data_IF_929316484274
#
_entry.id   IF_929316484274
#
_cell.length_a   1.000
_cell.length_b   1.000
_cell.length_c   1.000
_cell.angle_alpha   90.00
_cell.angle_beta   90.00
_cell.angle_gamma   90.00
#
_symmetry.space_group_name_H-M   'P 1'
#
loop_
_entity.id
_entity.type
_entity.pdbx_description
1 polymer ?
#
# COMPACT_ATOMS: atom_id res chain seq x y z
N UNK A 1 11.54 34.01 -16.61
CA UNK A 1 11.24 33.50 -17.96
C UNK A 1 12.32 32.42 -17.40
N UNK A 2 11.25 31.20 -16.84
CA UNK A 2 12.11 29.89 -16.80
C UNK A 2 12.46 29.26 -18.28
N UNK A 3 13.08 28.35 -18.44
CA UNK A 3 13.08 28.08 -20.31
C UNK A 3 12.39 26.53 -19.72
N UNK A 4 11.52 26.11 -20.44
CA UNK A 4 11.26 24.48 -20.28
C UNK A 4 12.06 23.62 -21.21
N UNK A 5 12.60 22.49 -20.04
CA UNK A 5 13.57 21.44 -21.25
C UNK A 5 12.94 20.28 -22.19
N UNK A 6 11.19 20.40 -22.27
CA UNK A 6 10.99 19.26 -22.74
C UNK A 6 10.72 19.72 -23.98
N UNK A 7 10.97 18.76 -25.15
CA UNK A 7 10.19 19.01 -26.56
C UNK A 7 8.99 18.98 -26.85
N UNK A 8 8.06 19.36 -26.32
CA UNK A 8 6.62 19.60 -26.74
C UNK A 8 6.43 20.85 -26.74
N UNK A 9 7.10 21.94 -26.77
CA UNK A 9 6.48 23.54 -25.90
C UNK A 9 7.61 24.34 -26.89
N UNK A 10 7.47 24.29 -28.44
CA UNK A 10 8.36 25.68 -28.64
C UNK A 10 7.59 27.00 -29.11
N UNK A 11 7.80 27.80 -27.74
CA UNK A 11 7.13 29.38 -27.96
C UNK A 11 7.39 30.06 -26.62
N UNK A 12 6.93 31.27 -26.29
CA UNK A 12 6.82 32.09 -25.03
C UNK A 12 5.78 31.15 -24.38
N UNK A 13 5.98 30.88 -23.19
CA UNK A 13 5.02 30.02 -22.58
C UNK A 13 4.30 30.91 -21.39
N UNK A 14 2.77 30.96 -20.75
CA UNK A 14 2.62 31.43 -19.76
C UNK A 14 1.96 30.04 -18.62
N UNK A 15 2.93 30.52 -17.71
CA UNK A 15 2.52 28.60 -17.09
C UNK A 15 2.62 29.46 -15.70
N UNK A 16 1.58 28.69 -14.34
CA UNK A 16 1.83 28.96 -13.13
C UNK A 16 2.91 28.22 -12.23
N UNK A 17 3.68 28.93 -11.67
CA UNK A 17 4.61 28.50 -10.68
C UNK A 17 3.87 28.22 -9.38
N UNK A 18 3.58 27.22 -9.20
CA UNK A 18 3.18 27.02 -7.51
C UNK A 18 4.36 27.48 -6.56
N UNK A 19 3.92 28.48 -5.39
CA UNK A 19 5.11 28.83 -4.75
C UNK A 19 4.52 28.60 -3.09
N UNK A 20 4.30 27.22 -2.74
CA UNK A 20 3.86 26.66 -1.49
C UNK A 20 4.37 25.49 -1.45
N UNK A 21 5.31 24.88 -0.24
CA UNK A 21 5.58 23.55 -0.01
C UNK A 21 5.52 22.68 1.19
N UNK A 22 5.26 21.89 0.50
CA UNK A 22 4.49 21.10 1.64
C UNK A 22 5.59 19.66 1.73
N UNK A 23 6.62 20.08 2.80
CA UNK A 23 7.60 19.13 2.50
C UNK A 23 7.64 18.49 3.80
N UNK A 24 7.58 18.87 4.99
CA UNK A 24 7.40 18.22 6.62
C UNK A 24 5.91 18.30 7.21
N UNK A 25 6.01 17.96 8.37
CA UNK A 25 4.45 18.17 9.23
C UNK A 25 4.47 18.95 9.66
N UNK A 26 5.10 20.25 9.55
CA UNK A 26 4.70 21.53 10.30
C UNK A 26 3.95 22.11 9.13
N UNK A 27 4.19 21.87 8.17
CA UNK A 27 3.15 22.63 6.81
C UNK A 27 2.11 22.32 6.96
N UNK A 28 1.52 21.10 7.51
CA UNK A 28 0.65 20.69 7.48
C UNK A 28 -0.39 19.73 6.41
N UNK A 29 0.59 19.15 5.95
CA UNK A 29 0.42 18.58 4.35
C UNK A 29 -0.82 17.88 4.11
N UNK A 30 -1.87 17.39 3.53
CA UNK A 30 -2.86 16.76 2.97
C UNK A 30 -2.46 15.50 3.37
N UNK A 31 -3.52 14.90 4.55
CA UNK A 31 -3.70 13.65 4.67
C UNK A 31 -4.83 12.44 3.25
N UNK A 32 -5.16 11.54 4.23
CA UNK A 32 -5.98 10.80 3.03
C UNK A 32 -7.17 11.24 3.59
N UNK A 33 -7.81 11.82 2.32
CA UNK A 33 -9.07 12.12 1.67
C UNK A 33 -9.45 13.76 1.96
N UNK A 34 -7.97 14.21 2.00
CA UNK A 34 -7.18 15.51 1.96
C UNK A 34 -7.26 16.13 0.73
N UNK A 35 -7.67 17.65 0.42
CA UNK A 35 -7.61 17.73 -0.76
C UNK A 35 -6.29 19.24 -0.46
N UNK A 36 -5.48 19.82 -1.29
CA UNK A 36 -4.74 21.31 -1.58
C UNK A 36 -5.70 21.80 -2.71
N UNK A 37 -6.31 22.73 -2.62
CA UNK A 37 -7.19 23.62 -3.15
C UNK A 37 -6.19 24.52 -3.85
N UNK A 38 -5.71 24.49 -5.00
CA UNK A 38 -4.82 25.72 -5.69
C UNK A 38 -5.85 27.64 -5.39
N UNK A 39 -5.15 28.61 -6.05
CA UNK A 39 -6.08 29.74 -6.16
C UNK A 39 -7.00 29.43 -6.92
N UNK A 40 -8.17 30.53 -6.12
CA UNK A 40 -9.61 30.31 -6.29
C UNK A 40 -10.15 28.94 -7.18
N UNK A 41 -10.00 28.21 -6.37
CA UNK A 41 -10.18 26.66 -6.58
C UNK A 41 -10.39 26.27 -7.73
N UNK A 42 -9.80 26.72 -8.87
CA UNK A 42 -9.29 26.15 -10.00
C UNK A 42 -9.33 24.81 -10.22
N UNK A 43 -8.39 24.32 -9.40
CA UNK A 43 -7.89 22.78 -9.55
C UNK A 43 -7.72 22.67 -7.79
N UNK A 44 -8.26 21.52 -7.68
CA UNK A 44 -8.03 20.71 -5.96
C UNK A 44 -6.86 19.80 -6.34
N UNK A 45 -6.45 19.33 -5.88
CA UNK A 45 -4.79 17.60 -5.75
C UNK A 45 -5.35 16.95 -4.80
N UNK A 46 -6.45 16.41 -4.47
CA UNK A 46 -6.76 15.10 -3.68
C UNK A 46 -6.22 13.76 -3.32
N UNK A 47 -5.30 13.71 -1.85
CA UNK A 47 -5.17 12.69 -1.77
C UNK A 47 -6.07 11.62 -1.28
N UNK A 48 -6.63 11.07 -1.80
CA UNK A 48 -8.24 10.15 -2.23
C UNK A 48 -7.76 8.95 -1.10
N UNK A 49 -6.85 8.01 -1.88
CA UNK A 49 -6.76 6.72 -0.68
C UNK A 49 -5.45 6.12 -1.06
N UNK A 50 -4.91 4.90 -0.50
CA UNK A 50 -3.73 4.44 -0.22
C UNK A 50 -4.11 3.02 -1.09
N UNK A 51 -3.32 2.63 -1.77
CA UNK A 51 -3.42 1.20 -3.00
C UNK A 51 -3.83 0.26 -1.44
N UNK A 52 -3.69 0.40 -0.11
CA UNK A 52 -3.01 -0.55 1.10
C UNK A 52 -3.86 0.19 2.08
N UNK A 53 -4.80 -0.76 2.80
CA UNK A 53 -5.15 -0.34 3.59
C UNK A 53 -4.48 -0.42 5.52
N UNK A 54 -4.67 0.29 6.39
CA UNK A 54 -4.19 0.12 7.64
C UNK A 54 -4.14 -0.73 8.13
N UNK A 55 -5.35 -1.90 8.28
CA UNK A 55 -5.32 -3.27 8.31
C UNK A 55 -4.62 -4.49 7.92
N UNK A 56 -4.21 -3.92 6.72
CA UNK A 56 -3.29 -4.89 6.02
C UNK A 56 -1.64 -4.83 6.06
N UNK A 57 -1.23 -4.48 7.30
CA UNK A 57 -0.03 -4.29 7.70
C UNK A 57 0.61 -5.58 8.94
N UNK A 58 1.44 -6.17 9.13
CA UNK A 58 1.77 -7.16 9.65
C UNK A 58 3.19 -6.45 10.43
N UNK A 59 2.94 -6.63 11.82
CA UNK A 59 4.52 -5.86 12.40
C UNK A 59 5.51 -7.03 12.65
N UNK A 60 6.73 -6.42 12.82
CA UNK A 60 7.88 -7.27 12.31
C UNK A 60 8.45 -6.59 13.76
N UNK A 61 8.81 -7.42 14.78
CA UNK A 61 9.80 -6.27 15.68
C UNK A 61 11.13 -7.22 16.05
N UNK A 62 12.16 -6.10 16.24
CA UNK A 62 13.16 -6.18 16.34
C UNK A 62 13.85 -6.07 17.55
N UNK A 63 14.23 -6.89 18.89
CA UNK A 63 14.71 -6.43 20.15
C UNK A 63 15.42 -7.41 20.78
N UNK A 64 16.20 -6.45 21.49
CA UNK A 64 17.30 -7.53 22.88
C UNK A 64 16.72 -8.23 23.49
N UNK A 65 16.89 -9.78 23.71
CA UNK A 65 16.74 -10.66 24.33
C UNK A 65 17.90 -10.83 25.32
N UNK A 66 17.51 -10.47 26.42
CA UNK A 66 18.94 -10.48 27.31
C UNK A 66 18.96 -12.51 28.09
N UNK A 67 17.71 -13.16 27.88
CA UNK A 67 17.97 -14.87 28.41
C UNK A 67 17.99 -15.35 27.61
N UNK A 68 17.96 -15.40 26.36
CA UNK A 68 17.72 -16.78 24.97
C UNK A 68 18.47 -17.78 25.77
N UNK A 69 17.84 -18.77 25.37
CA UNK A 69 18.21 -19.97 25.72
C UNK A 69 18.97 -20.65 24.85
N UNK A 70 19.72 -21.42 24.21
CA UNK A 70 20.21 -21.90 23.04
C UNK A 70 21.27 -23.36 23.15
N UNK A 71 21.09 -23.57 24.19
CA UNK A 71 21.96 -25.11 24.67
C UNK A 71 21.20 -26.22 23.64
N UNK A 72 20.22 -26.02 23.41
CA UNK A 72 19.01 -27.00 22.61
C UNK A 72 19.11 -26.93 20.90
N UNK A 73 19.91 -25.76 20.62
CA UNK A 73 19.98 -25.87 19.11
C UNK A 73 20.89 -26.38 18.09
N UNK A 74 21.56 -27.45 19.05
CA UNK A 74 22.32 -28.34 18.02
C UNK A 74 24.00 -28.15 17.80
N UNK A 75 24.21 -27.12 19.00
CA UNK A 75 25.43 -26.90 19.23
C UNK A 75 26.26 -27.37 20.11
N UNK A 76 27.46 -27.39 20.66
CA UNK A 76 28.36 -28.02 21.74
C UNK A 76 28.22 -27.00 22.62
N UNK A 77 28.52 -26.10 22.65
CA UNK A 77 28.39 -25.08 23.87
C UNK A 77 27.26 -25.09 24.41
N UNK A 78 27.23 -24.73 25.83
CA UNK A 78 26.47 -23.93 26.64
C UNK A 78 25.64 -22.76 26.70
N UNK A 79 25.19 -22.32 25.50
CA UNK A 79 24.64 -21.16 25.36
C UNK A 79 23.06 -20.76 26.05
N UNK A 80 23.57 -21.01 27.49
CA UNK A 80 22.03 -20.48 28.23
C UNK A 80 21.58 -19.26 28.91
N UNK A 81 20.76 -18.31 28.48
CA UNK A 81 20.73 -16.89 29.28
C UNK A 81 21.81 -16.25 28.17
N UNK A 82 21.78 -16.42 27.19
CA UNK A 82 22.53 -15.70 26.63
C UNK A 82 21.97 -14.09 25.95
N UNK A 83 22.22 -13.16 25.99
CA UNK A 83 22.05 -12.09 24.87
C UNK A 83 21.83 -11.96 23.26
N UNK A 84 20.29 -11.98 22.68
CA UNK A 84 20.52 -11.87 21.16
C UNK A 84 19.81 -11.47 21.13
N UNK A 85 19.71 -10.64 19.64
CA UNK A 85 18.77 -9.71 18.77
C UNK A 85 17.47 -10.99 18.57
N UNK A 86 16.38 -11.06 18.62
CA UNK A 86 14.86 -11.41 18.55
C UNK A 86 14.50 -10.83 17.70
N UNK A 87 13.90 -11.53 16.84
CA UNK A 87 13.49 -10.99 15.81
C UNK A 87 12.11 -11.67 15.31
N UNK A 88 11.00 -11.39 15.70
CA UNK A 88 9.78 -11.66 16.11
C UNK A 88 8.43 -11.40 15.04
N UNK A 89 7.53 -11.72 14.47
CA UNK A 89 6.05 -11.54 14.28
C UNK A 89 4.97 -12.39 14.43
N UNK A 90 3.96 -11.94 14.64
CA UNK A 90 2.66 -12.90 14.98
C UNK A 90 2.17 -13.75 13.29
N UNK A 91 3.04 -13.35 12.35
CA UNK A 91 2.58 -13.66 10.85
C UNK A 91 3.04 -15.01 10.89
N UNK A 92 2.78 -16.37 11.19
CA UNK A 92 2.82 -17.67 11.18
C UNK A 92 3.73 -17.86 9.57
N UNK A 93 5.03 -18.35 9.34
CA UNK A 93 5.87 -18.38 8.66
C UNK A 93 5.97 -17.06 8.00
N UNK A 94 6.19 -15.95 8.63
CA UNK A 94 6.74 -14.59 7.95
C UNK A 94 7.88 -14.03 7.77
N UNK A 95 8.84 -14.98 8.16
CA UNK A 95 10.09 -14.69 7.76
C UNK A 95 10.55 -16.41 7.29
N UNK A 96 12.10 -15.77 6.22
CA UNK A 96 12.33 -16.89 5.26
C UNK A 96 13.28 -16.87 5.41
N UNK A 97 14.27 -17.90 6.19
CA UNK A 97 16.06 -17.84 6.33
C UNK A 97 16.51 -18.34 4.69
N UNK A 98 17.27 -17.48 4.64
CA UNK A 98 17.83 -18.07 2.85
C UNK A 98 18.93 -18.47 3.45
N UNK A 99 19.26 -19.89 3.65
CA UNK A 99 20.17 -20.88 4.28
C UNK A 99 21.27 -20.92 2.67
N UNK A 100 21.06 -20.49 1.32
CA UNK A 100 22.04 -20.57 0.86
C UNK A 100 22.89 -19.68 0.45
N UNK A 101 22.73 -18.17 1.54
CA UNK A 101 23.58 -17.18 1.30
C UNK A 101 24.29 -17.83 2.72
N UNK A 102 24.44 -18.42 3.40
CA UNK A 102 25.51 -18.68 4.65
C UNK A 102 26.31 -19.52 4.60
N UNK A 103 27.86 -19.20 4.94
CA UNK A 103 29.05 -19.80 4.58
C UNK A 103 29.23 -21.64 5.22
N UNK A 104 28.70 -22.00 6.09
CA UNK A 104 28.08 -22.86 6.61
C UNK A 104 26.41 -23.16 6.97
N UNK A 105 25.87 -24.30 6.26
CA UNK A 105 24.54 -24.49 6.58
C UNK A 105 24.43 -25.10 8.09
N UNK A 106 23.59 -24.97 8.16
CA UNK A 106 23.23 -26.01 9.83
C UNK A 106 22.57 -27.11 9.65
N UNK A 107 21.39 -27.36 9.44
CA UNK A 107 20.69 -28.30 9.42
C UNK A 107 19.79 -28.41 8.19
N UNK A 108 19.59 -27.56 7.43
CA UNK A 108 18.85 -27.83 5.90
C UNK A 108 19.41 -26.97 4.62
N UNK A 109 19.46 -27.44 3.96
CA UNK A 109 20.20 -27.14 2.92
C UNK A 109 19.07 -26.46 1.76
N UNK A 110 17.90 -25.90 2.17
CA UNK A 110 16.47 -25.58 1.94
C UNK A 110 16.24 -24.20 2.40
N UNK A 111 15.52 -22.86 2.49
CA UNK A 111 15.06 -21.94 2.56
C UNK A 111 14.35 -22.15 3.96
N UNK A 112 14.46 -21.63 5.30
CA UNK A 112 13.70 -22.13 6.51
C UNK A 112 12.65 -20.84 6.72
N UNK A 113 11.36 -21.51 6.87
CA UNK A 113 10.40 -20.32 7.49
C UNK A 113 9.98 -20.46 8.44
N UNK A 114 10.06 -19.51 9.44
CA UNK A 114 9.74 -19.19 10.85
C UNK A 114 9.18 -17.94 11.19
N UNK A 115 8.11 -17.71 12.55
CA UNK A 115 8.00 -16.70 12.72
C UNK A 115 8.96 -15.94 13.92
N UNK A 116 10.18 -16.88 13.91
CA UNK A 116 10.88 -16.51 15.27
C UNK A 116 12.33 -16.58 14.22
N UNK A 117 13.26 -15.70 14.88
CA UNK A 117 15.03 -15.88 14.46
C UNK A 117 15.74 -15.10 15.78
N UNK A 118 16.40 -15.84 15.90
CA UNK A 118 17.65 -15.06 17.00
C UNK A 118 19.26 -15.05 15.90
N UNK A 119 19.52 -13.89 16.38
CA UNK A 119 21.37 -13.44 15.91
C UNK A 119 21.98 -13.28 17.37
N UNK A 120 23.09 -14.14 17.03
CA UNK A 120 24.44 -14.28 18.57
C UNK A 120 25.48 -14.39 17.51
N UNK A 121 26.70 -13.31 18.05
CA UNK A 121 28.23 -13.55 17.23
C UNK A 121 28.96 -14.77 18.28
N UNK A 122 29.37 -15.73 17.30
CA UNK A 122 30.47 -16.04 17.60
C UNK A 122 31.84 -15.80 17.36
N UNK A 123 32.44 -14.69 18.25
CA UNK A 123 33.70 -14.30 18.46
C UNK A 123 35.20 -15.42 18.18
N UNK A 124 34.83 -16.36 18.67
CA UNK A 124 36.14 -17.83 18.26
C UNK A 124 36.52 -18.04 17.03
N UNK A 125 37.72 -17.74 16.23
CA UNK A 125 37.38 -17.57 15.31
C UNK A 125 37.96 -19.24 15.27
N UNK A 126 37.07 -20.08 15.06
CA UNK A 126 37.19 -21.65 15.26
C UNK A 126 36.78 -22.61 16.16
N UNK A 127 35.67 -21.69 16.67
CA UNK A 127 34.97 -22.51 18.04
C UNK A 127 34.40 -23.73 17.21
N UNK A 128 34.08 -24.26 18.64
CA UNK A 128 33.58 -25.94 18.52
C UNK A 128 32.60 -25.86 17.51
N UNK A 129 33.17 -26.78 16.45
CA UNK A 129 32.00 -27.57 15.44
C UNK A 129 32.50 -26.53 14.06
N UNK A 130 33.39 -25.35 14.11
CA UNK A 130 33.07 -24.51 12.60
C UNK A 130 32.58 -23.68 12.57
N UNK A 131 32.39 -23.01 13.43
CA UNK A 131 30.70 -22.34 13.11
C UNK A 131 31.12 -20.57 13.83
N UNK A 132 32.27 -19.67 13.27
CA UNK A 132 32.51 -18.75 13.67
C UNK A 132 31.70 -17.37 12.87
N UNK A 133 32.02 -16.36 13.67
CA UNK A 133 30.84 -15.36 12.93
C UNK A 133 29.56 -15.25 13.50
N UNK A 134 28.40 -14.42 13.07
CA UNK A 134 27.36 -14.42 13.50
C UNK A 134 26.32 -15.66 13.27
N UNK A 135 25.97 -16.25 14.01
CA UNK A 135 24.68 -16.94 14.05
C UNK A 135 23.88 -17.09 13.53
N UNK A 136 22.96 -17.81 13.05
CA UNK A 136 21.65 -17.48 13.55
C UNK A 136 20.98 -18.67 13.47
N UNK A 137 19.77 -18.36 14.48
CA UNK A 137 18.61 -19.23 14.82
C UNK A 137 17.12 -19.25 14.80
N UNK A 138 16.69 -19.96 15.27
CA UNK A 138 15.09 -20.10 14.52
C UNK A 138 14.15 -21.00 15.25
N UNK A 139 13.61 -20.85 15.13
CA UNK A 139 11.93 -21.68 16.20
C UNK A 139 11.42 -22.46 14.85
N UNK A 140 12.12 -23.56 15.08
CA UNK A 140 11.05 -24.77 14.23
C UNK A 140 10.02 -25.24 14.60
N UNK A 141 8.96 -25.95 13.74
CA UNK A 141 7.62 -26.08 13.69
C UNK A 141 6.98 -26.77 15.04
N UNK A 142 7.67 -27.21 16.19
CA UNK A 142 7.83 -28.23 17.06
C UNK A 142 7.83 -27.07 18.43
N UNK A 143 8.15 -25.78 18.11
CA UNK A 143 8.75 -24.73 19.12
C UNK A 143 10.00 -24.97 19.51
N UNK A 144 11.46 -25.34 19.03
CA UNK A 144 12.20 -25.57 19.59
C UNK A 144 13.48 -24.87 18.58
N UNK A 145 14.58 -24.00 18.90
CA UNK A 145 15.39 -23.60 18.49
C UNK A 145 16.15 -24.10 18.12
N UNK A 146 17.04 -23.99 16.87
CA UNK A 146 17.55 -25.07 15.99
C UNK A 146 18.71 -23.57 15.44
N UNK A 147 19.78 -24.21 15.17
CA UNK A 147 20.94 -22.96 14.27
C UNK A 147 20.55 -23.38 12.88
N UNK A 148 19.91 -22.44 12.28
CA UNK A 148 20.34 -22.37 10.72
C UNK A 148 21.47 -22.04 9.80
N UNK A 149 22.33 -21.69 10.40
CA UNK A 149 24.06 -21.69 9.83
C UNK A 149 24.74 -20.27 10.83
N UNK A 150 25.57 -19.92 9.94
CA UNK A 150 26.42 -18.84 10.17
C UNK A 150 26.87 -17.75 9.06
N UNK A 151 27.21 -16.61 9.09
CA UNK A 151 27.67 -15.64 8.54
C UNK A 151 29.19 -15.83 9.00
N UNK A 152 30.30 -15.56 8.39
CA UNK A 152 31.36 -15.69 8.87
C UNK A 152 32.34 -14.43 8.67
N UNK A 153 31.83 -13.47 7.55
CA UNK A 153 32.50 -12.14 7.50
C UNK A 153 31.35 -11.49 7.79
N UNK A 154 30.94 -10.61 8.41
CA UNK A 154 29.75 -9.78 8.99
C UNK A 154 30.36 -8.01 8.32
N UNK A 155 31.72 -8.42 8.01
CA UNK A 155 32.30 -6.60 7.64
C UNK A 155 31.94 -6.35 6.47
N UNK A 156 30.90 -7.37 5.61
CA UNK A 156 30.34 -6.83 4.52
C UNK A 156 28.88 -7.11 4.53
N UNK A 157 27.98 -5.91 4.17
CA UNK A 157 26.53 -6.73 4.21
C UNK A 157 25.77 -7.84 3.07
N UNK A 158 25.50 -9.26 3.93
CA UNK A 158 25.18 -10.33 3.30
C UNK A 158 23.51 -10.27 4.00
N UNK A 159 23.05 -11.36 2.61
CA UNK A 159 21.46 -11.64 3.25
C UNK A 159 21.14 -12.24 3.96
N UNK A 160 20.36 -12.23 5.03
CA UNK A 160 20.16 -13.45 6.31
C UNK A 160 19.13 -14.18 6.13
N UNK A 161 17.98 -13.02 5.61
CA UNK A 161 16.79 -13.23 5.24
C UNK A 161 15.63 -12.73 4.83
N UNK A 162 14.39 -12.38 4.59
CA UNK A 162 13.47 -12.12 3.65
C UNK A 162 12.21 -12.10 4.24
N UNK A 163 11.49 -11.42 4.31
CA UNK A 163 10.16 -11.12 5.06
C UNK A 163 9.16 -12.08 4.02
N UNK A 164 7.99 -12.26 4.48
CA UNK A 164 7.19 -13.73 3.86
C UNK A 164 5.94 -13.01 4.11
N UNK A 165 4.92 -11.59 3.90
CA UNK A 165 3.98 -11.58 4.16
C UNK A 165 3.20 -10.65 2.61
N UNK A 166 1.78 -10.92 2.35
CA UNK A 166 1.31 -10.63 1.32
C UNK A 166 1.83 -10.52 0.02
N UNK A 167 1.64 -10.13 -0.70
CA UNK A 167 2.48 -10.06 -2.11
C UNK A 167 4.14 -9.34 -1.74
N UNK A 168 4.30 -8.78 -0.76
CA UNK A 168 6.10 -8.59 -0.51
C UNK A 168 6.48 -9.51 -0.35
N UNK A 169 6.44 -10.60 -0.47
CA UNK A 169 7.62 -12.27 -0.80
C UNK A 169 8.61 -11.95 -1.59
N UNK A 170 9.30 -12.78 -1.48
CA UNK A 170 10.54 -13.40 -1.77
C UNK A 170 11.30 -12.22 -1.76
N UNK A 171 12.05 -11.67 -2.86
CA UNK A 171 13.04 -10.72 -3.20
C UNK A 171 12.70 -9.28 -2.52
N UNK A 172 11.12 -8.62 -2.60
CA UNK A 172 10.71 -7.52 -2.26
C UNK A 172 11.47 -6.84 -0.65
N UNK A 173 11.30 -7.69 0.24
CA UNK A 173 12.31 -7.18 0.95
C UNK A 173 12.83 -8.06 1.87
N UNK A 174 14.12 -7.94 1.50
CA UNK A 174 15.47 -8.67 2.01
C UNK A 174 15.84 -7.75 3.50
N UNK A 175 16.60 -8.44 4.30
CA UNK A 175 16.85 -8.34 5.51
C UNK A 175 18.67 -8.66 5.41
N UNK A 176 19.26 -7.77 5.13
CA UNK A 176 20.75 -7.87 5.21
C UNK A 176 21.51 -7.36 6.50
N UNK A 177 22.45 -8.05 7.09
CA UNK A 177 23.43 -8.05 8.64
C UNK A 177 24.87 -7.98 7.86
N UNK A 178 25.28 -6.78 8.55
CA UNK A 178 26.81 -6.52 8.53
C UNK A 178 27.27 -5.59 9.58
N UNK A 179 28.56 -6.06 9.88
CA UNK A 179 28.91 -4.93 11.24
C UNK A 179 30.41 -3.72 10.15
N UNK A 180 30.53 -2.82 11.17
CA UNK A 180 31.20 -1.87 10.21
C UNK A 180 32.67 -2.08 10.65
N UNK A 181 33.40 -2.81 11.42
CA UNK A 181 34.41 -3.20 12.00
C UNK A 181 34.94 -4.59 12.12
N UNK A 182 33.92 -5.58 12.73
CA UNK A 182 34.11 -7.02 13.33
C UNK A 182 32.75 -7.35 13.88
N UNK A 183 33.01 -8.27 14.79
CA UNK A 183 31.96 -8.78 15.46
C UNK A 183 32.42 -8.54 16.92
N UNK A 184 33.54 -7.72 17.08
CA UNK A 184 34.43 -7.98 18.32
C UNK A 184 33.43 -6.93 19.42
N UNK A 185 33.90 -7.38 20.95
CA UNK A 185 32.85 -6.34 21.91
C UNK A 185 33.31 -4.99 21.33
N UNK A 186 32.05 -4.28 21.52
CA UNK A 186 31.90 -2.64 21.54
C UNK A 186 32.06 -2.90 19.71
N UNK A 187 32.18 -3.35 18.69
CA UNK A 187 31.85 -3.29 17.25
C UNK A 187 30.04 -3.53 17.51
N UNK A 188 29.56 -2.88 16.16
CA UNK A 188 28.68 -2.68 15.99
C UNK A 188 28.30 -3.32 14.76
N UNK A 189 26.92 -3.90 14.66
CA UNK A 189 26.56 -4.45 13.33
C UNK A 189 25.08 -4.18 13.15
N UNK A 190 25.47 -3.51 11.71
CA UNK A 190 24.25 -3.15 11.36
C UNK A 190 23.03 -4.27 10.71
N UNK A 191 21.80 -4.03 10.43
CA UNK A 191 20.95 -5.14 10.51
C UNK A 191 19.60 -3.83 9.60
N UNK A 192 19.85 -4.23 7.94
CA UNK A 192 19.14 -3.35 7.24
C UNK A 192 18.20 -3.85 6.35
N UNK A 193 17.28 -3.91 6.59
CA UNK A 193 15.87 -3.92 5.86
C UNK A 193 15.42 -3.14 4.60
N UNK A 194 15.34 -3.97 3.35
CA UNK A 194 15.85 -3.53 1.85
C UNK A 194 14.90 -3.77 1.13
N UNK A 195 13.59 -3.21 1.00
CA UNK A 195 12.60 -2.96 0.29
C UNK A 195 13.00 -2.58 -0.84
N UNK A 196 12.45 -3.23 -1.94
CA UNK A 196 12.33 -3.11 -3.56
C UNK A 196 11.11 -3.90 -4.14
N UNK A 197 11.10 -2.57 -5.28
CA UNK A 197 10.13 -3.33 -6.05
C UNK A 197 10.91 -2.67 -8.02
N UNK A 198 10.24 -3.52 -8.68
CA UNK A 198 11.49 -2.94 -9.80
C UNK A 198 11.27 -2.01 -10.76
N UNK A 199 9.76 -1.96 -10.35
CA UNK A 199 9.24 -0.52 -11.24
C UNK A 199 9.31 0.99 -10.99
N UNK A 200 8.68 1.32 -9.43
CA UNK A 200 8.81 2.56 -8.58
C UNK A 200 9.76 2.69 -7.66
N UNK A 201 10.79 1.53 -7.49
CA UNK A 201 11.59 1.36 -6.38
C UNK A 201 13.08 0.75 -6.68
N UNK A 202 13.26 1.02 -7.86
CA UNK A 202 14.65 -0.15 -8.49
C UNK A 202 15.83 -0.22 -7.96
N UNK A 203 16.14 0.64 -6.70
CA UNK A 203 17.62 1.37 -6.21
C UNK A 203 17.59 0.99 -4.87
N UNK A 204 16.90 0.20 -4.06
CA UNK A 204 16.84 -0.32 -2.48
C UNK A 204 16.75 1.30 -1.50
N UNK A 205 16.49 2.01 -2.67
CA UNK A 205 16.65 3.53 -1.65
C UNK A 205 15.63 3.88 -0.66
N UNK A 206 15.22 3.03 -0.19
CA UNK A 206 14.33 2.90 1.15
C UNK A 206 14.82 2.37 1.92
N UNK A 207 15.75 1.86 3.20
CA UNK A 207 16.27 1.17 3.73
C UNK A 207 16.52 1.55 4.65
N UNK A 208 16.25 0.71 5.90
CA UNK A 208 15.73 1.07 7.04
C UNK A 208 17.26 -0.28 8.00
N UNK A 209 18.13 0.97 8.65
CA UNK A 209 19.00 0.72 9.02
C UNK A 209 19.46 0.29 10.27
N UNK A 210 19.12 -0.53 11.09
CA UNK A 210 19.09 -0.26 12.55
C UNK A 210 20.38 -0.93 12.93
N UNK A 211 21.19 -0.28 13.88
CA UNK A 211 22.66 -0.14 14.39
C UNK A 211 22.56 -1.22 15.76
N UNK A 212 23.00 -2.12 16.28
CA UNK A 212 23.50 -2.80 17.34
C UNK A 212 24.28 -3.49 17.82
N UNK A 213 24.68 -2.66 18.72
CA UNK A 213 26.21 -2.96 19.59
C UNK A 213 26.45 -4.38 20.37
N UNK A 214 27.59 -4.99 19.94
CA UNK A 214 28.38 -6.58 20.55
C UNK A 214 28.55 -5.95 21.95
N UNK A 215 28.92 -6.88 22.66
CA UNK A 215 29.27 -7.10 24.47
C UNK A 215 29.95 -7.99 24.21
N UNK A 216 30.71 -8.45 25.58
CA UNK A 216 31.75 -9.29 25.32
C UNK A 216 31.18 -10.95 25.09
N UNK A 217 31.87 -11.79 24.93
CA UNK A 217 31.63 -12.90 24.39
C UNK A 217 30.40 -12.96 23.16
N UNK A 218 30.06 -11.98 22.34
CA UNK A 218 29.75 -12.02 21.26
C UNK A 218 28.13 -11.37 21.22
N UNK A 219 27.76 -11.98 22.51
CA UNK A 219 26.04 -11.38 22.87
C UNK A 219 25.87 -9.86 22.18
N UNK A 220 24.67 -9.53 22.03
CA UNK A 220 24.16 -8.53 21.46
C UNK A 220 23.58 -7.48 22.45
N UNK A 221 24.37 -6.40 22.99
CA UNK A 221 24.05 -5.71 24.10
C UNK A 221 23.36 -4.44 24.26
N UNK A 222 22.97 -3.24 23.14
CA UNK A 222 22.14 -2.61 22.91
C UNK A 222 21.45 -2.40 21.82
N UNK A 223 20.64 -1.54 21.20
CA UNK A 223 20.40 -0.61 19.69
C UNK A 223 20.97 0.72 20.22
N UNK A 224 21.86 0.67 19.10
CA UNK A 224 23.30 1.78 19.46
C UNK A 224 23.95 1.96 20.77
N UNK A 225 25.06 2.68 21.27
CA UNK A 225 26.14 2.72 21.75
C UNK A 225 25.84 2.32 23.35
N UNK A 226 24.75 2.72 23.41
CA UNK A 226 24.02 2.80 24.91
C UNK A 226 22.87 1.68 25.34
N UNK A 227 22.79 0.64 26.05
CA UNK A 227 21.37 0.17 26.57
C UNK A 227 20.38 1.24 26.70
N UNK A 228 19.13 0.65 26.45
CA UNK A 228 17.93 1.45 26.88
C UNK A 228 18.09 3.08 26.81
N UNK A 229 18.38 3.35 25.75
CA UNK A 229 18.60 4.58 25.40
C UNK A 229 18.08 5.08 24.33
N UNK A 230 17.47 5.72 23.77
CA UNK A 230 17.37 6.77 22.43
C UNK A 230 18.81 7.46 21.64
N UNK A 231 18.99 6.96 20.51
CA UNK A 231 19.87 7.66 19.78
C UNK A 231 19.70 7.94 18.84
N UNK A 232 20.40 8.84 18.22
CA UNK A 232 19.91 9.00 17.06
C UNK A 232 20.14 8.39 16.03
N UNK A 233 21.51 7.99 15.89
CA UNK A 233 22.58 7.24 14.97
C UNK A 233 21.59 6.07 14.64
N UNK A 234 20.90 5.42 15.93
CA UNK A 234 20.32 3.80 16.08
C UNK A 234 19.87 3.41 15.15
N UNK A 235 18.92 4.04 14.34
CA UNK A 235 17.91 3.80 13.86
C UNK A 235 18.42 4.75 12.46
N UNK A 236 18.33 4.43 11.20
CA UNK A 236 18.62 5.58 10.29
C UNK A 236 17.84 4.98 8.99
N UNK A 237 17.18 6.01 8.19
CA UNK A 237 16.46 5.75 6.80
C UNK A 237 17.24 6.45 5.69
N UNK A 238 17.46 5.69 4.60
CA UNK A 238 17.79 5.59 3.53
C UNK A 238 17.19 6.57 2.82
N UNK A 239 17.41 7.70 2.12
CA UNK A 239 17.05 9.24 0.97
C UNK A 239 17.81 8.80 -0.17
N UNK A 240 16.77 8.59 -1.32
CA UNK A 240 16.95 8.69 -2.07
C UNK A 240 18.44 9.42 -2.57
N UNK A 241 19.66 9.38 -2.65
CA UNK A 241 20.79 10.18 -3.55
C UNK A 241 21.98 11.08 -2.02
N UNK A 242 21.07 11.40 -1.28
CA UNK A 242 21.49 12.23 0.22
C UNK A 242 21.70 11.37 0.82
N UNK A 243 22.06 10.09 1.44
CA UNK A 243 22.68 9.75 2.39
C UNK A 243 21.46 9.21 3.40
N UNK A 244 21.94 8.72 4.80
CA UNK A 244 20.85 8.11 5.39
C UNK A 244 20.76 9.06 6.20
N UNK A 245 19.01 8.94 6.63
CA UNK A 245 18.57 10.10 7.65
C UNK A 245 18.61 9.66 9.06
N UNK A 246 19.20 10.11 10.62
CA UNK A 246 18.75 9.62 11.43
C UNK A 246 17.35 9.40 12.10
N UNK A 247 16.66 8.89 12.54
CA UNK A 247 15.74 8.66 13.01
C UNK A 247 15.10 8.04 14.25
N UNK A 248 16.28 7.58 15.16
CA UNK A 248 16.48 7.28 16.23
C UNK A 248 15.45 7.92 17.42
N UNK A 249 15.68 9.09 17.37
CA UNK A 249 15.28 9.97 18.27
C UNK A 249 13.92 10.70 17.98
N UNK A 250 12.92 10.23 17.30
CA UNK A 250 12.06 10.46 16.29
C UNK A 250 10.60 9.86 17.47
N UNK A 251 9.37 10.72 17.75
CA UNK A 251 8.55 10.56 18.66
C UNK A 251 7.63 10.25 17.72
N UNK A 252 7.48 10.84 16.71
CA UNK A 252 6.30 9.99 15.81
C UNK A 252 6.13 8.65 14.57
N UNK A 253 5.46 8.07 14.25
CA UNK A 253 5.37 6.86 13.31
C UNK A 253 6.09 8.12 11.91
N UNK A 254 6.89 7.04 11.18
CA UNK A 254 7.41 7.33 9.92
C UNK A 254 7.22 6.49 8.91
N UNK A 255 6.62 6.70 8.12
CA UNK A 255 6.32 5.65 6.60
C UNK A 255 7.70 5.88 5.24
N UNK A 256 8.35 4.76 5.39
CA UNK A 256 8.70 4.70 4.17
C UNK A 256 7.99 5.19 2.67
N UNK A 257 9.06 4.97 1.35
CA UNK A 257 8.60 5.05 0.07
C UNK A 257 7.91 3.97 0.02
N UNK A 258 8.21 2.53 0.11
CA UNK A 258 7.70 1.28 0.12
C UNK A 258 6.49 1.65 0.97
N UNK A 259 6.41 2.38 1.96
CA UNK A 259 4.99 2.04 2.53
C UNK A 259 5.16 1.18 4.20
N UNK A 260 6.72 0.99 4.18
CA UNK A 260 6.70 0.63 5.50
C UNK A 260 6.53 1.69 6.81
N UNK A 261 5.88 1.45 7.95
CA UNK A 261 6.20 1.93 9.00
C UNK A 261 6.44 1.76 10.23
N UNK A 262 7.73 2.69 10.64
CA UNK A 262 8.58 2.82 11.70
C UNK A 262 8.11 3.14 12.59
N UNK A 263 7.42 2.40 13.83
CA UNK A 263 6.61 2.75 14.59
C UNK A 263 7.92 3.92 15.83
N UNK A 264 6.95 4.73 16.86
CA UNK A 264 7.70 5.47 17.73
C UNK A 264 9.10 5.63 18.19
N UNK A 265 9.78 5.71 17.29
CA UNK A 265 11.19 4.57 17.40
C UNK A 265 12.07 5.56 18.51
N UNK A 266 11.69 6.65 19.40
CA UNK A 266 12.73 7.14 20.35
C UNK A 266 11.68 6.33 21.72
N UNK A 267 10.72 5.70 21.56
CA UNK A 267 9.78 5.34 23.08
C UNK A 267 10.22 3.32 22.65
N UNK A 268 10.64 3.49 21.30
CA UNK A 268 11.41 1.83 21.15
C UNK A 268 12.57 1.57 21.11
N UNK A 269 13.71 2.63 20.57
CA UNK A 269 15.03 2.74 21.07
C UNK A 269 15.32 2.85 22.82
N UNK A 270 14.22 3.59 23.35
CA UNK A 270 14.85 3.56 24.70
C UNK A 270 14.58 2.31 25.59
N UNK A 271 14.31 1.25 25.00
CA UNK A 271 13.38 -0.36 25.15
C UNK A 271 14.27 -1.33 24.40
N UNK A 272 15.67 -1.06 23.45
CA UNK A 272 16.26 -1.65 22.37
C UNK A 272 15.87 -2.26 21.88
N UNK A 273 14.64 -1.51 21.07
CA UNK A 273 13.84 -2.30 20.12
C UNK A 273 13.41 -1.04 18.91
N UNK A 274 13.40 -2.16 17.57
CA UNK A 274 12.63 -1.51 16.27
C UNK A 274 11.19 -2.15 16.34
N UNK A 275 10.21 -1.58 15.88
CA UNK A 275 9.07 -2.19 15.39
C UNK A 275 8.31 -1.59 14.27
N UNK A 276 8.75 -2.66 13.14
CA UNK A 276 7.87 -2.25 11.50
C UNK A 276 6.92 -2.88 11.24
N UNK A 277 5.98 -2.13 10.67
CA UNK A 277 4.78 -2.68 10.06
C UNK A 277 4.97 -2.86 8.20
N UNK A 278 4.98 -3.88 8.08
CA UNK A 278 5.13 -4.04 6.61
C UNK A 278 3.76 -4.31 6.40
N UNK A 279 3.59 -3.39 4.78
CA UNK A 279 2.50 -3.88 4.03
C UNK A 279 2.29 -4.96 3.42
N UNK A 280 0.93 -5.29 3.09
CA UNK A 280 0.52 -6.62 2.23
C UNK A 280 1.26 -6.19 0.57
N UNK A 281 1.36 -5.10 0.26
CA UNK A 281 1.87 -4.71 -1.07
C UNK A 281 2.70 -3.59 -1.06
N UNK A 282 3.43 -2.93 -1.81
CA UNK A 282 3.38 -1.65 -2.49
C UNK A 282 2.13 -0.63 -1.99
N UNK A 283 2.66 0.55 -1.18
CA UNK A 283 1.88 1.40 -0.95
C UNK A 283 1.64 2.62 -1.85
N UNK A 284 0.79 2.87 -2.76
CA UNK A 284 0.86 3.71 -3.46
C UNK A 284 -0.13 4.70 -3.10
N UNK A 285 0.11 5.85 -3.14
CA UNK A 285 -1.24 7.33 -3.26
C UNK A 285 -1.98 7.27 -4.51
N UNK A 286 -3.11 6.99 -4.46
CA UNK A 286 -4.67 7.51 -5.17
C UNK A 286 -4.76 8.69 -5.44
N UNK A 287 -4.16 9.73 -6.43
CA UNK A 287 -4.02 10.73 -6.58
C UNK A 287 -4.91 11.55 -7.61
N UNK A 288 -6.20 12.38 -6.72
CA UNK A 288 -7.53 12.73 -7.07
C UNK A 288 -7.21 14.07 -8.24
N UNK A 289 -7.15 14.60 -9.08
CA UNK A 289 -6.72 16.23 -9.65
C UNK A 289 -8.41 16.18 -10.01
N UNK A 290 -9.11 17.10 -9.68
CA UNK A 290 -10.38 18.19 -9.42
C UNK A 290 -10.01 19.30 -10.26
N UNK A 291 -10.81 19.05 -11.32
CA UNK A 291 -10.92 20.75 -12.16
C UNK A 291 -12.20 21.26 -11.63
N UNK A 292 -11.92 22.67 -11.83
CA UNK A 292 -13.37 23.14 -11.81
C UNK A 292 -14.00 23.78 -13.08
N UNK A 293 -15.34 23.10 -13.71
CA UNK A 293 -15.52 23.18 -14.84
C UNK A 293 -15.17 23.90 -15.44
N UNK A 294 -14.13 24.43 -16.45
CA UNK A 294 -13.62 25.60 -17.31
C UNK A 294 -14.58 25.89 -18.25
N UNK A 295 -15.09 27.46 -18.42
CA UNK A 295 -15.75 27.80 -19.53
C UNK A 295 -15.13 28.23 -20.55
N UNK A 296 -15.54 27.03 -21.66
CA UNK A 296 -14.36 27.52 -23.21
C UNK A 296 -15.49 28.48 -23.97
N UNK A 297 -14.73 29.96 -24.28
CA UNK A 297 -15.24 30.06 -25.46
C UNK A 297 -15.08 29.63 -26.43
N UNK A 298 -15.58 29.11 -27.38
CA UNK A 298 -15.80 28.53 -28.78
C UNK A 298 -16.18 30.22 -29.01
N UNK A 299 -15.49 30.23 -30.44
CA UNK A 299 -15.28 31.23 -31.16
C UNK A 299 -16.67 32.31 -31.93
N UNK A 300 -17.93 31.24 -31.44
CA UNK A 300 -19.27 31.05 -32.05
C UNK A 300 -20.37 32.05 -31.06
N UNK A 301 -20.06 32.53 -29.77
CA UNK A 301 -20.51 32.87 -28.32
C UNK A 301 -21.40 32.17 -28.34
N UNK A 302 -21.42 30.37 -28.25
CA UNK A 302 -22.33 29.55 -27.36
C UNK A 302 -21.51 29.16 -25.86
N UNK A 303 -22.06 29.22 -25.27
CA UNK A 303 -21.50 29.53 -23.54
C UNK A 303 -22.09 27.72 -23.44
N UNK A 304 -21.19 26.60 -23.17
CA UNK A 304 -21.34 25.36 -22.26
C UNK A 304 -21.21 25.27 -21.16
N UNK A 305 -21.74 25.37 -20.74
CA UNK A 305 -22.03 25.44 -18.63
C UNK A 305 -22.05 24.06 -18.55
N UNK A 306 -21.09 23.19 -18.26
CA UNK A 306 -21.50 21.69 -17.59
C UNK A 306 -22.44 22.17 -16.20
N UNK A 307 -23.81 22.44 -16.06
CA UNK A 307 -24.67 22.57 -14.96
C UNK A 307 -24.22 21.20 -13.89
N UNK A 308 -23.82 21.95 -12.46
CA UNK A 308 -23.56 21.27 -11.35
C UNK A 308 -24.93 20.50 -11.64
N UNK A 309 -25.09 19.01 -11.71
CA UNK A 309 -26.78 18.28 -11.58
C UNK A 309 -26.60 17.44 -9.97
N UNK A 310 -27.03 18.02 -9.14
CA UNK A 310 -28.15 17.89 -8.18
C UNK A 310 -29.10 17.16 -8.63
N UNK A 311 -29.12 15.72 -8.69
CA UNK A 311 -30.13 14.78 -8.70
C UNK A 311 -31.22 14.86 -7.62
N UNK A 312 -32.30 15.01 -8.42
CA UNK A 312 -33.53 15.05 -7.14
C UNK A 312 -34.52 13.54 -7.38
N UNK A 313 -34.39 13.25 -6.60
CA UNK A 313 -35.69 11.89 -6.31
C UNK A 313 -37.19 12.34 -6.04
N UNK A 314 -37.81 11.95 -7.09
CA UNK A 314 -39.57 12.47 -6.97
C UNK A 314 -39.82 11.16 -7.73
N UNK A 315 -41.49 11.20 -6.93
CA UNK A 315 -42.12 10.48 -7.67
C UNK A 315 -42.81 10.98 -8.65
N UNK A 316 -43.97 9.88 -9.51
CA UNK A 316 -44.29 10.36 -10.88
C UNK A 316 -45.26 11.57 -10.53
N UNK A 317 -46.46 11.42 -9.83
CA UNK A 317 -47.22 12.18 -9.41
C UNK A 317 -46.24 13.60 -9.13
N UNK A 318 -45.08 13.69 -8.49
CA UNK A 318 -44.20 15.18 -8.10
C UNK A 318 -43.80 16.05 -9.51
N UNK A 319 -43.41 15.19 -10.61
CA UNK A 319 -43.16 15.58 -11.94
C UNK A 319 -44.19 16.21 -13.13
N UNK A 320 -44.89 17.19 -12.63
CA UNK A 320 -45.88 18.17 -12.87
C UNK A 320 -45.68 18.25 -14.56
N UNK A 321 -44.62 18.50 -15.37
CA UNK A 321 -44.02 18.63 -16.61
C UNK A 321 -42.92 18.25 -16.47
N UNK A 322 -42.97 16.39 -17.61
CA UNK A 322 -41.13 16.17 -17.41
C UNK A 322 -40.72 16.66 -18.28
N UNK A 323 -41.02 17.48 -19.57
CA UNK A 323 -40.23 18.23 -20.63
C UNK A 323 -39.56 19.28 -19.79
N UNK A 324 -39.34 19.26 -18.95
CA UNK A 324 -38.39 20.24 -17.93
C UNK A 324 -37.19 20.08 -17.42
N UNK A 325 -37.10 18.97 -17.53
CA UNK A 325 -35.85 17.87 -16.61
C UNK A 325 -34.96 17.36 -17.68
N UNK A 326 -33.73 16.73 -17.27
CA UNK A 326 -33.03 15.83 -17.82
C UNK A 326 -33.69 14.45 -16.59
N UNK A 327 -33.71 13.74 -17.47
CA UNK A 327 -34.39 12.78 -16.34
C UNK A 327 -33.96 11.25 -16.14
N UNK A 328 -34.13 10.29 -15.13
CA UNK A 328 -33.74 9.04 -15.41
C UNK A 328 -34.82 8.42 -14.27
N UNK A 329 -35.64 8.08 -15.36
CA UNK A 329 -36.69 6.89 -15.05
C UNK A 329 -36.42 5.76 -14.55
N UNK A 330 -36.75 5.51 -13.53
CA UNK A 330 -36.16 3.84 -12.75
C UNK A 330 -38.06 3.13 -12.86
N UNK A 331 -38.05 2.14 -13.12
CA UNK A 331 -39.71 1.25 -13.52
C UNK A 331 -39.55 1.61 -14.89
N UNK A 332 -40.22 0.15 -15.45
CA UNK A 332 -41.52 0.07 -16.47
C UNK A 332 -42.54 1.13 -16.38
N UNK A 333 -43.29 1.62 -17.68
CA UNK A 333 -44.29 2.00 -17.97
C UNK A 333 -45.85 1.76 -16.67
N UNK A 334 -45.91 0.46 -16.61
CA UNK A 334 -46.46 -0.10 -15.37
C UNK A 334 -46.50 0.30 -13.80
N UNK A 335 -44.69 0.63 -13.47
CA UNK A 335 -44.52 1.06 -12.08
C UNK A 335 -43.97 2.66 -12.14
N UNK A 336 -43.72 3.70 -13.78
CA UNK A 336 -43.94 4.79 -13.97
C UNK A 336 -44.51 5.30 -14.94
N UNK A 337 -45.83 5.70 -14.65
CA UNK A 337 -46.57 6.05 -15.69
C UNK A 337 -45.74 7.05 -16.85
N UNK A 338 -44.98 7.82 -16.18
CA UNK A 338 -44.19 9.42 -17.34
C UNK A 338 -43.57 8.16 -18.15
N UNK A 339 -43.14 6.97 -18.27
CA UNK A 339 -42.33 6.23 -19.50
C UNK A 339 -43.15 6.44 -20.87
N UNK A 340 -44.88 6.45 -20.55
CA UNK A 340 -45.57 6.54 -21.52
C UNK A 340 -45.48 7.81 -22.26
N UNK A 341 -45.38 9.06 -21.27
CA UNK A 341 -45.37 9.88 -21.98
C UNK A 341 -44.27 10.73 -22.84
N UNK A 342 -42.94 9.89 -22.78
CA UNK A 342 -41.93 10.17 -22.93
C UNK A 342 -41.04 10.01 -24.62
N UNK A 343 -40.73 9.83 -25.28
CA UNK A 343 -41.00 9.46 -26.49
C UNK A 343 -39.82 8.13 -26.63
N UNK A 344 -39.82 7.41 -25.67
CA UNK A 344 -39.21 5.61 -25.48
C UNK A 344 -40.09 4.91 -26.44
N UNK A 345 -41.08 5.46 -27.16
CA UNK A 345 -41.46 4.05 -27.61
C UNK A 345 -42.11 2.88 -27.01
N UNK A 346 -42.17 2.49 -25.56
CA UNK A 346 -42.67 1.75 -24.42
C UNK A 346 -43.87 2.03 -24.16
N UNK A 347 -44.40 1.00 -23.87
CA UNK A 347 -46.14 1.20 -23.58
C UNK A 347 -46.59 -0.10 -22.59
N UNK A 348 -47.39 -0.12 -21.41
CA UNK A 348 -47.56 -0.98 -20.59
C UNK A 348 -48.32 -2.68 -20.96
N UNK A 349 -48.49 -2.18 -22.45
CA UNK A 349 -49.35 -3.12 -23.59
C UNK A 349 -48.44 -3.35 -23.96
N UNK A 350 -47.01 -2.67 -25.00
CA UNK A 350 -46.25 -2.59 -25.71
C UNK A 350 -44.65 -3.45 -24.87
N UNK A 351 -44.90 -3.83 -23.45
CA UNK A 351 -43.31 -3.99 -23.12
C UNK A 351 -43.20 -5.89 -23.45
N UNK A 352 -42.13 -6.04 -24.52
CA UNK A 352 -41.51 -7.09 -24.92
C UNK A 352 -40.85 -8.21 -24.09
N UNK A 353 -39.91 -7.40 -23.03
CA UNK A 353 -38.84 -7.98 -22.69
C UNK A 353 -39.61 -9.20 -21.31
N UNK A 354 -38.40 -10.00 -21.46
CA UNK A 354 -39.44 -11.26 -20.23
C UNK A 354 -38.44 -11.62 -19.13
N UNK A 355 -38.86 -11.89 -18.13
CA UNK A 355 -38.39 -12.29 -17.03
C UNK A 355 -36.89 -12.46 -17.01
N UNK A 356 -36.03 -12.03 -16.43
CA UNK A 356 -34.44 -11.96 -16.28
C UNK A 356 -34.34 -11.34 -17.32
N UNK A 357 -34.86 -10.10 -18.17
CA UNK A 357 -34.32 -9.09 -19.05
C UNK A 357 -35.03 -7.52 -18.17
N UNK A 358 -34.05 -6.84 -18.59
CA UNK A 358 -34.15 -5.35 -18.40
C UNK A 358 -33.90 -4.31 -19.38
N UNK A 359 -34.48 -2.89 -19.46
CA UNK A 359 -33.62 -2.00 -21.00
C UNK A 359 -32.95 -1.36 -20.11
N UNK A 360 -31.54 -0.21 -20.84
CA UNK A 360 -31.45 0.99 -20.60
C UNK A 360 -31.50 2.05 -21.77
N UNK A 361 -32.64 3.26 -21.88
CA UNK A 361 -32.80 3.30 -22.92
C UNK A 361 -32.85 5.14 -23.35
N UNK A 362 -32.34 5.68 -23.79
CA UNK A 362 -32.12 7.02 -23.94
C UNK A 362 -33.36 7.41 -24.61
N UNK A 363 -33.87 8.85 -24.70
CA UNK A 363 -34.84 9.26 -25.34
C UNK A 363 -34.51 10.67 -25.38
N UNK A 364 -34.71 11.26 -26.65
CA UNK A 364 -35.09 13.25 -26.91
C UNK A 364 -35.73 13.32 -25.96
N UNK A 365 -35.62 14.82 -25.13
CA UNK A 365 -36.87 15.06 -24.12
C UNK A 365 -37.20 16.67 -24.91
N UNK A 366 -37.13 17.10 -25.97
CA UNK A 366 -36.83 18.30 -26.31
C UNK A 366 -35.39 18.94 -26.66
N UNK A 367 -34.99 19.65 -25.16
CA UNK A 367 -33.35 19.77 -25.23
C UNK A 367 -33.10 19.59 -24.34
N UNK A 368 -33.41 18.54 -23.28
CA UNK A 368 -33.31 17.44 -22.48
C UNK A 368 -33.25 16.16 -23.15
N UNK A 369 -32.43 15.27 -21.96
CA UNK A 369 -32.34 13.76 -22.04
C UNK A 369 -32.91 13.18 -21.57
N UNK A 370 -34.05 11.89 -21.66
CA UNK A 370 -34.21 11.10 -20.54
C UNK A 370 -33.87 10.14 -21.07
N UNK A 371 -33.61 9.00 -19.50
CA UNK A 371 -32.98 7.91 -19.24
C UNK A 371 -33.64 6.84 -18.98
N UNK A 372 -34.34 5.74 -19.77
CA UNK A 372 -35.15 5.09 -18.89
C UNK A 372 -34.20 3.74 -18.00
N UNK A 373 -34.39 3.53 -17.08
CA UNK A 373 -33.79 2.33 -16.43
C UNK A 373 -35.31 1.12 -16.10
N UNK A 374 -35.53 0.04 -16.79
CA UNK A 374 -36.85 -0.70 -16.63
C UNK A 374 -36.33 -1.92 -16.70
N UNK A 375 -36.61 -3.04 -15.82
CA UNK A 375 -36.88 -4.56 -15.67
C UNK A 375 -38.18 -5.06 -15.92
N UNK A 376 -38.50 -6.30 -16.42
CA UNK A 376 -39.61 -6.94 -16.01
C UNK A 376 -40.04 -7.40 -14.98
N UNK A 377 -39.13 -7.61 -13.57
CA UNK A 377 -39.34 -7.99 -12.71
C UNK A 377 -38.54 -6.53 -11.88
N UNK A 378 -38.55 -6.54 -10.49
CA UNK A 378 -37.86 -5.53 -9.46
C UNK A 378 -36.80 -6.05 -9.24
N UNK A 379 -36.02 -7.11 -9.55
CA UNK A 379 -34.88 -7.57 -9.77
C UNK A 379 -34.11 -7.43 -10.91
N UNK A 380 -34.99 -7.68 -12.00
CA UNK A 380 -34.24 -7.07 -13.48
C UNK A 380 -34.14 -5.09 -13.15
N UNK A 381 -34.73 -4.51 -12.66
CA UNK A 381 -35.21 -3.14 -12.49
C UNK A 381 -33.57 -2.49 -11.55
N UNK A 382 -33.49 -3.61 -10.73
CA UNK A 382 -32.24 -3.88 -9.69
C UNK A 382 -30.81 -3.54 -10.29
N UNK A 383 -30.81 -4.86 -11.48
CA UNK A 383 -29.75 -5.37 -12.28
C UNK A 383 -29.60 -4.05 -13.23
N UNK A 384 -30.25 -3.73 -13.86
CA UNK A 384 -30.12 -2.69 -14.75
C UNK A 384 -29.74 -1.17 -13.99
N UNK A 385 -30.20 -0.87 -12.90
CA UNK A 385 -29.95 0.38 -12.17
C UNK A 385 -28.60 0.04 -11.55
N UNK A 386 -28.10 -1.29 -11.42
CA UNK A 386 -27.10 -1.34 -10.74
C UNK A 386 -25.72 -1.30 -12.12
N UNK A 387 -26.10 -1.88 -13.39
CA UNK A 387 -25.78 -1.23 -14.84
C UNK A 387 -25.06 -0.06 -14.92
N UNK A 388 -26.14 1.12 -14.39
CA UNK A 388 -26.42 2.67 -14.51
C UNK A 388 -24.72 2.94 -13.39
N UNK A 389 -25.25 2.47 -11.96
CA UNK A 389 -24.42 3.02 -11.20
C UNK A 389 -23.04 2.38 -11.66
N UNK A 390 -22.64 1.22 -11.88
CA UNK A 390 -21.41 1.42 -12.14
C UNK A 390 -20.97 0.98 -13.68
N UNK A 391 -21.33 1.92 -14.61
CA UNK A 391 -21.32 2.42 -15.68
C UNK A 391 -19.98 2.18 -16.66
N UNK A 392 -18.75 2.06 -15.91
CA UNK A 392 -17.54 2.03 -15.90
C UNK A 392 -17.22 0.77 -16.17
N UNK A 393 -17.86 -0.39 -15.51
CA UNK A 393 -17.61 -1.76 -16.15
C UNK A 393 -18.54 -2.53 -17.09
N UNK A 394 -19.08 -1.11 -17.80
CA UNK A 394 -20.08 -1.99 -18.77
C UNK A 394 -19.86 -1.07 -20.32
N UNK A 395 -19.76 -1.89 -20.92
CA UNK A 395 -19.89 -1.15 -22.18
C UNK A 395 -21.41 -0.75 -22.82
N UNK A 396 -21.73 0.20 -22.33
CA UNK A 396 -23.22 1.46 -22.57
C UNK A 396 -23.05 1.65 -24.12
N UNK A 397 -23.48 1.03 -25.18
CA UNK A 397 -23.05 1.76 -26.51
C UNK A 397 -24.31 1.78 -26.83
N UNK A 398 -25.05 3.14 -27.99
CA UNK A 398 -25.79 3.25 -28.73
C UNK A 398 -26.99 4.12 -27.49
N UNK A 399 -28.18 4.21 -28.17
CA UNK A 399 -29.47 4.66 -27.40
C UNK A 399 -30.20 3.51 -27.08
N UNK A 400 -29.83 2.26 -26.78
CA UNK A 400 -30.97 1.64 -26.02
C UNK A 400 -29.32 0.42 -26.16
N UNK A 401 -29.53 -0.29 -24.77
CA UNK A 401 -28.83 -1.96 -24.52
C UNK A 401 -29.86 -2.58 -23.59
N UNK A 402 -29.83 -3.83 -23.81
CA UNK A 402 -30.56 -4.92 -22.85
C UNK A 402 -29.70 -5.50 -21.88
N UNK A 403 -29.95 -5.30 -20.93
CA UNK A 403 -29.74 -6.21 -19.31
C UNK A 403 -30.22 -7.61 -19.57
N UNK A 404 -29.23 -8.28 -19.20
CA UNK A 404 -30.05 -9.89 -19.00
C UNK A 404 -28.96 -10.31 -18.19
N UNK A 405 -30.11 -11.55 -17.18
CA UNK A 405 -29.20 -12.09 -15.95
C UNK A 405 -30.33 -12.75 -14.88
N UNK A 406 -29.91 -13.58 -13.57
CA UNK A 406 -30.72 -14.29 -12.92
C UNK A 406 -30.82 -13.38 -11.47
N UNK A 407 -29.51 -12.86 -11.42
CA UNK A 407 -29.09 -12.39 -9.79
C UNK A 407 -28.24 -10.91 -9.87
N UNK A 408 -28.10 -10.13 -9.07
CA UNK A 408 -26.85 -9.49 -8.90
C UNK A 408 -25.73 -8.86 -9.25
N UNK A 409 -25.23 -10.78 -9.26
CA UNK A 409 -23.92 -10.56 -9.83
C UNK A 409 -23.68 -11.19 -10.90
N UNK A 410 -24.72 -11.88 -11.72
CA UNK A 410 -24.59 -12.44 -12.77
C UNK A 410 -25.41 -11.24 -13.53
N UNK A 411 -24.80 -10.54 -14.28
CA UNK A 411 -25.47 -9.11 -15.44
C UNK A 411 -24.53 -8.92 -16.70
N UNK A 412 -25.17 -9.62 -17.97
CA UNK A 412 -24.87 -9.53 -19.07
C UNK A 412 -25.43 -8.18 -19.93
N UNK A 413 -24.31 -7.25 -20.68
CA UNK A 413 -24.77 -6.13 -21.39
C UNK A 413 -25.24 -6.57 -22.69
N UNK A 414 -26.29 -6.51 -23.46
CA UNK A 414 -25.88 -6.22 -24.78
C UNK A 414 -26.36 -4.88 -25.67
N UNK A 415 -25.55 -4.65 -26.63
CA UNK A 415 -26.26 -3.70 -27.55
C UNK A 415 -27.73 -4.27 -28.05
N UNK A 416 -29.02 -3.28 -27.97
CA UNK A 416 -30.03 -3.59 -29.50
C UNK A 416 -30.04 -3.02 -30.68
#
# INVERSE_FOLDING_TARGET
TTTATSSEFTGPFIGIENDFVYDDASDNPPGVGDCIDLPNNYISICYDSLTVSDDKYATYTFEMDTSTDLDQAGLQDNLTGVSTLYIHTPVNEGLVIDVANFDNNGTSNTDIKTDKIWLWANVDDGGTNGLGGLLVFYSDTNNKVRVAGNISNASSSAQAFHINYGSTKDNDILVNVGGDTGLGSGDDMNVTVRPYEATDQPGYNDNITMQWRFGAAGGITSLGATASSEEAGEVRWEKLSTGDVAIGTKDEDHRGRYGIIIRDQKSHGSSDSVVLDIPADIVRANIVVKGRASTTTSGSGETCTPAEVNPVTLTDDQVTDPTKYNLILVGGPRANPLVETLNFGITSAGWSFKDGEAVIKLANNGDKVAMLVAGTQALDTQRAAKVVANYKNYKLENTEVLVTGTTLSDITVKNL
#
